data_IF_945016781971
#
_entry.id   IF_945016781971
#
_cell.length_a   1.000
_cell.length_b   1.000
_cell.length_c   1.000
_cell.angle_alpha   90.00
_cell.angle_beta   90.00
_cell.angle_gamma   90.00
#
_symmetry.space_group_name_H-M   'P 1'
#
loop_
_entity.id
_entity.type
_entity.pdbx_description
1 polymer ?
#
# COMPACT_ATOMS: atom_id res chain seq x y z
N UNK A 1 -22.02 -8.09 3.08
CA UNK A 1 -20.23 -7.92 3.40
C UNK A 1 -20.02 -6.95 2.36
N UNK A 2 -19.18 -5.31 3.60
CA UNK A 2 -18.56 -4.34 3.54
C UNK A 2 -17.89 -4.79 2.80
N UNK A 3 -17.74 -3.49 1.17
CA UNK A 3 -15.94 -3.60 0.45
C UNK A 3 -15.26 -2.17 0.90
N UNK A 4 -13.76 -1.94 0.87
CA UNK A 4 -13.22 -0.51 0.65
C UNK A 4 -12.70 -0.60 -0.55
N UNK A 5 -13.23 0.37 -1.23
CA UNK A 5 -12.26 0.25 -2.98
C UNK A 5 -11.35 1.70 -2.57
N UNK A 6 -10.47 1.61 -2.92
CA UNK A 6 -9.15 2.44 -3.02
C UNK A 6 -9.00 2.91 -4.60
N UNK A 7 -8.79 4.00 -5.41
CA UNK A 7 -8.51 4.48 -6.40
C UNK A 7 -7.31 5.19 -6.44
N UNK A 8 -6.71 4.54 -7.04
CA UNK A 8 -4.74 4.77 -7.30
C UNK A 8 -5.10 5.61 -8.55
N UNK A 9 -4.19 6.60 -8.66
CA UNK A 9 -3.35 7.41 -10.50
C UNK A 9 -2.45 5.98 -10.85
N UNK A 10 -2.31 6.40 -11.76
CA UNK A 10 -1.24 5.53 -13.02
C UNK A 10 0.11 5.63 -11.86
N UNK A 11 0.46 6.61 -11.51
CA UNK A 11 1.52 6.90 -11.10
C UNK A 11 1.94 6.54 -9.88
N UNK A 12 0.53 6.05 -8.56
CA UNK A 12 0.35 5.84 -6.99
C UNK A 12 0.72 4.23 -7.52
N UNK A 13 -0.62 3.55 -8.54
CA UNK A 13 0.00 2.42 -9.17
C UNK A 13 1.14 1.78 -9.51
N UNK A 14 1.78 2.24 -10.32
CA UNK A 14 3.14 1.77 -10.54
C UNK A 14 4.25 1.84 -9.49
N UNK A 15 4.06 3.09 -8.58
CA UNK A 15 4.47 3.25 -6.76
C UNK A 15 4.64 1.56 -5.90
N UNK A 16 3.27 1.26 -6.27
CA UNK A 16 2.85 -0.06 -5.75
C UNK A 16 3.53 -1.25 -5.72
N UNK A 17 3.57 -1.22 -7.37
CA UNK A 17 4.19 -2.09 -7.91
C UNK A 17 5.56 -2.37 -8.17
N UNK A 18 6.27 -1.49 -7.86
CA UNK A 18 7.76 -1.38 -7.92
C UNK A 18 8.06 -1.76 -6.34
N UNK A 19 7.62 -0.83 -5.65
CA UNK A 19 7.82 -1.54 -4.34
C UNK A 19 7.19 -2.98 -3.54
N UNK A 20 6.03 -3.36 -4.29
CA UNK A 20 6.12 -4.86 -3.81
C UNK A 20 6.73 -5.70 -5.23
N UNK A 21 6.99 -5.31 -5.77
CA UNK A 21 8.88 -6.37 -6.63
C UNK A 21 9.79 -6.06 -6.08
N UNK A 22 10.36 -5.26 -5.46
CA UNK A 22 11.47 -4.99 -4.60
C UNK A 22 11.25 -5.91 -3.27
N UNK A 23 10.17 -5.79 -2.77
CA UNK A 23 9.58 -6.19 -0.98
C UNK A 23 10.15 -8.09 -1.78
N UNK A 24 9.10 -8.52 -2.84
CA UNK A 24 9.56 -10.11 -3.13
C UNK A 24 10.55 -10.75 -3.65
N UNK A 25 11.25 -9.65 -4.05
CA UNK A 25 12.97 -9.82 -4.00
C UNK A 25 13.68 -9.52 -3.07
N UNK A 26 13.89 -8.86 -2.43
CA UNK A 26 14.05 -9.04 -1.00
C UNK A 26 13.78 -10.39 -0.27
N UNK A 27 12.34 -10.50 -0.37
CA UNK A 27 12.35 -11.83 0.73
C UNK A 27 12.39 -13.05 0.04
N UNK A 28 12.51 -12.95 -1.42
CA UNK A 28 13.48 -13.98 -2.05
C UNK A 28 14.82 -14.47 -1.46
N UNK A 29 15.49 -13.01 -1.45
CA UNK A 29 16.93 -13.45 -0.88
C UNK A 29 17.39 -13.84 0.15
N UNK A 30 16.36 -13.35 1.02
CA UNK A 30 16.61 -13.89 2.73
C UNK A 30 14.90 -14.60 2.85
N UNK A 31 15.39 -15.73 3.53
CA UNK A 31 14.65 -16.81 3.67
C UNK A 31 13.71 -15.73 5.09
N UNK A 32 13.17 -15.20 5.28
CA UNK A 32 12.37 -14.29 6.27
C UNK A 32 11.43 -13.85 5.22
N UNK A 33 10.47 -14.37 5.19
CA UNK A 33 8.74 -13.50 5.05
C UNK A 33 8.62 -12.19 6.10
N UNK A 34 9.22 -11.07 5.35
CA UNK A 34 8.28 -10.01 6.25
C UNK A 34 6.82 -10.05 5.53
N UNK A 35 6.02 -9.63 6.92
CA UNK A 35 4.48 -9.28 5.64
C UNK A 35 3.96 -8.21 5.11
N UNK A 36 3.11 -8.36 4.75
CA UNK A 36 2.38 -7.20 4.09
C UNK A 36 1.14 -6.59 4.68
N UNK A 37 1.50 -5.19 5.31
CA UNK A 37 0.45 -4.84 6.25
C UNK A 37 -0.02 -3.50 5.20
N UNK A 38 -1.68 -3.28 4.73
CA UNK A 38 -1.79 -2.06 4.41
C UNK A 38 -2.80 -1.27 5.58
N UNK A 39 -2.92 0.08 5.86
CA UNK A 39 -3.48 0.58 6.58
C UNK A 39 -4.42 2.05 6.11
N UNK A 40 -5.05 1.76 6.00
CA UNK A 40 -6.27 3.27 5.78
C UNK A 40 -6.31 3.89 7.24
N UNK A 41 -5.71 5.42 7.23
CA UNK A 41 -5.04 6.27 7.62
C UNK A 41 -6.62 7.63 7.11
N UNK A 42 -7.11 7.89 8.25
CA UNK A 42 -8.44 8.46 8.47
C UNK A 42 -8.26 10.20 8.92
N UNK A 43 -8.03 11.05 8.72
CA UNK A 43 -8.24 12.19 9.52
C UNK A 43 -8.86 13.34 8.98
N UNK A 44 -9.22 14.08 9.90
CA UNK A 44 -9.75 15.24 9.76
C UNK A 44 -9.55 16.50 7.99
N UNK A 45 -7.74 16.25 8.03
CA UNK A 45 -7.27 16.79 6.83
C UNK A 45 -6.92 16.21 5.46
N UNK A 46 -7.60 14.78 5.74
CA UNK A 46 -7.52 14.12 4.41
C UNK A 46 -7.43 12.44 5.02
N UNK A 47 -7.07 11.44 4.06
CA UNK A 47 -7.20 10.05 4.00
C UNK A 47 -5.96 9.65 3.40
N UNK A 48 -4.97 8.78 3.86
CA UNK A 48 -3.67 8.33 3.15
C UNK A 48 -3.74 6.60 3.33
N UNK A 49 -3.10 6.26 2.45
CA UNK A 49 -2.85 4.73 2.44
C UNK A 49 -1.25 4.20 2.70
N UNK A 50 -1.40 3.83 4.08
CA UNK A 50 0.30 3.13 4.44
C UNK A 50 0.15 1.52 3.92
N UNK A 51 1.42 1.25 3.08
CA UNK A 51 1.40 -0.39 2.80
C UNK A 51 2.88 -0.64 3.78
N UNK A 52 3.05 -1.10 4.37
CA UNK A 52 4.42 -1.91 5.45
C UNK A 52 4.79 -3.39 4.61
N UNK A 53 5.79 -3.17 3.59
CA UNK A 53 6.68 -3.93 2.95
C UNK A 53 7.75 -3.64 2.82
N UNK A 54 8.98 -4.65 4.04
CA UNK A 54 10.11 -4.59 3.86
C UNK A 54 10.39 -2.95 4.15
N UNK A 55 9.64 -2.02 4.79
CA UNK A 55 9.25 -0.63 5.15
C UNK A 55 8.63 -0.19 4.59
N UNK A 56 7.79 1.21 4.90
CA UNK A 56 6.71 1.91 4.98
C UNK A 56 6.76 2.78 3.23
N UNK A 57 5.61 2.11 2.21
CA UNK A 57 5.55 3.38 0.90
C UNK A 57 4.43 4.37 1.26
N UNK A 58 4.83 5.22 1.38
CA UNK A 58 3.46 6.36 1.41
C UNK A 58 3.46 6.50 -0.33
N UNK A 59 1.89 6.45 -0.84
CA UNK A 59 1.12 6.31 -1.90
C UNK A 59 0.90 7.78 -2.24
N UNK A 60 1.06 8.90 -0.90
CA UNK A 60 -0.20 10.14 -1.30
C UNK A 60 -1.41 10.44 -0.83
N UNK A 61 -2.15 11.33 -1.19
CA UNK A 61 -3.79 11.13 -0.64
C UNK A 61 -4.23 10.47 -1.45
N UNK A 62 -5.20 9.31 -1.23
CA UNK A 62 -6.08 8.15 -2.07
C UNK A 62 -7.50 8.37 -2.19
N UNK A 63 -8.21 8.54 -2.96
CA UNK A 63 -9.35 8.52 -3.44
C UNK A 63 -10.04 7.06 -2.72
N UNK A 64 -11.25 6.46 -1.75
CA UNK A 64 -11.62 5.33 -1.17
C UNK A 64 -13.10 5.51 -0.88
N UNK A 65 -13.74 4.76 -0.80
CA UNK A 65 -15.38 4.80 -0.56
C UNK A 65 -15.56 2.82 -0.04
N UNK A 66 -16.51 3.22 0.64
CA UNK A 66 -17.05 1.76 1.03
C UNK A 66 -18.59 1.12 0.69
N UNK A 67 -18.46 0.12 0.04
CA UNK A 67 -20.04 -0.60 -0.15
C UNK A 67 -20.52 -1.79 0.55
#
# INVERSE_FOLDING_TARGET
MKRIIIELSEEQHNKLKAHQRRGTEINGASDSLSGCSIKLCCCEVGDWLEVEMNGTLNLGDVNWKIE
#
